data_IF_783012383935
#
_entry.id   IF_783012383935
#
_cell.length_a   1.000
_cell.length_b   1.000
_cell.length_c   1.000
_cell.angle_alpha   90.00
_cell.angle_beta   90.00
_cell.angle_gamma   90.00
#
_symmetry.space_group_name_H-M   'P 1'
#
loop_
_entity.id
_entity.type
_entity.pdbx_description
1 polymer ?
#
# COMPACT_ATOMS: atom_id res chain seq x y z
N UNK A 1 18.38 41.24 7.09
CA UNK A 1 17.73 40.03 6.77
C UNK A 1 16.95 39.15 5.74
N UNK A 2 17.30 38.65 5.10
CA UNK A 2 16.81 38.16 3.84
C UNK A 2 15.93 37.02 4.09
N UNK A 3 14.93 36.78 4.54
CA UNK A 3 14.42 35.78 4.60
C UNK A 3 13.47 34.81 3.17
N UNK A 4 14.01 33.93 2.74
CA UNK A 4 13.77 33.22 1.74
C UNK A 4 12.61 32.21 2.13
N UNK A 5 11.47 32.68 1.18
CA UNK A 5 10.26 31.47 1.90
C UNK A 5 10.15 30.71 0.29
N UNK A 6 10.65 29.41 0.83
CA UNK A 6 10.74 28.29 -0.11
C UNK A 6 9.12 27.51 -0.32
N UNK A 7 8.27 27.61 -1.06
CA UNK A 7 6.83 26.65 -1.20
C UNK A 7 7.74 25.49 -2.24
N UNK A 8 8.06 24.44 -1.02
CA UNK A 8 7.77 23.33 -1.51
C UNK A 8 6.37 22.75 -2.19
N UNK A 9 6.57 22.29 -3.43
CA UNK A 9 5.24 21.39 -4.12
C UNK A 9 5.81 20.20 -4.45
N UNK A 10 5.35 19.74 -3.19
CA UNK A 10 5.18 17.77 -3.24
C UNK A 10 4.67 17.29 -4.35
N UNK A 11 4.92 16.26 -4.95
CA UNK A 11 4.58 15.94 -6.60
C UNK A 11 4.12 14.40 -5.77
N UNK A 12 3.12 14.02 -5.19
CA UNK A 12 2.74 12.94 -4.56
C UNK A 12 2.41 11.97 -5.82
N UNK A 13 3.50 11.08 -5.91
CA UNK A 13 3.18 10.08 -6.64
C UNK A 13 2.60 8.58 -6.10
N UNK A 14 1.27 8.73 -6.01
CA UNK A 14 0.82 7.83 -5.75
C UNK A 14 0.70 6.62 -6.49
N UNK A 15 1.38 5.61 -6.42
CA UNK A 15 1.00 4.39 -7.19
C UNK A 15 0.00 3.63 -6.23
N UNK A 16 -1.22 3.28 -7.23
CA UNK A 16 -1.88 2.74 -6.66
C UNK A 16 -1.86 1.49 -6.42
N UNK A 17 -1.16 0.75 -5.50
CA UNK A 17 -1.09 -0.54 -4.99
C UNK A 17 -2.25 -1.41 -5.49
N UNK A 18 -2.43 -2.26 -6.09
CA UNK A 18 -3.79 -2.84 -5.81
C UNK A 18 -3.12 -4.34 -5.22
N UNK A 19 -4.29 -4.89 -4.12
CA UNK A 19 -4.51 -5.58 -2.97
C UNK A 19 -4.29 -6.92 -3.95
N UNK A 20 -3.28 -7.69 -3.58
CA UNK A 20 -3.72 -8.87 -3.80
C UNK A 20 -4.81 -9.75 -2.76
N UNK A 21 -5.55 -10.55 -2.94
CA UNK A 21 -6.02 -11.54 -2.37
C UNK A 21 -5.61 -12.13 -1.72
N UNK A 22 -4.85 -12.44 -0.40
CA UNK A 22 -4.04 -13.12 -0.07
C UNK A 22 -4.68 -14.35 1.06
N UNK A 23 -5.72 -14.09 1.17
CA UNK A 23 -6.59 -14.89 1.83
C UNK A 23 -6.50 -16.39 1.26
N UNK A 24 -6.70 -16.62 -0.32
CA UNK A 24 -6.35 -17.67 -0.62
C UNK A 24 -5.53 -18.51 -0.48
N UNK A 25 -4.07 -17.72 -0.12
CA UNK A 25 -3.34 -18.56 0.81
C UNK A 25 -3.79 -19.37 1.58
N UNK A 26 -5.10 -18.89 2.49
CA UNK A 26 -5.41 -20.24 3.43
C UNK A 26 -6.00 -21.26 3.37
N UNK A 27 -6.48 -21.28 1.85
CA UNK A 27 -7.31 -22.55 1.10
C UNK A 27 -6.22 -23.75 1.33
N UNK A 28 -6.91 -24.93 0.78
CA UNK A 28 -6.52 -25.88 1.09
C UNK A 28 -5.54 -26.09 -0.41
N UNK A 29 -5.84 -25.72 -1.78
CA UNK A 29 -5.72 -26.38 -2.92
C UNK A 29 -4.73 -25.15 -3.91
N UNK A 30 -4.89 -23.91 -3.42
CA UNK A 30 -4.26 -22.40 -3.84
C UNK A 30 -3.02 -22.10 -3.13
N UNK A 31 -2.55 -22.86 -1.99
CA UNK A 31 -0.95 -22.33 -1.46
C UNK A 31 -0.46 -23.71 -2.58
N UNK A 32 -0.66 -24.77 -3.10
CA UNK A 32 -0.11 -25.81 -3.89
C UNK A 32 0.31 -25.02 -5.27
N UNK A 33 -1.08 -24.86 -5.95
CA UNK A 33 -1.17 -24.11 -7.22
C UNK A 33 0.12 -22.86 -7.27
N UNK A 34 0.07 -22.24 -5.57
CA UNK A 34 1.14 -21.39 -6.15
C UNK A 34 2.57 -21.31 -5.96
N UNK A 35 2.63 -22.73 -5.34
CA UNK A 35 3.77 -23.20 -4.90
C UNK A 35 4.67 -23.70 -6.33
N UNK A 36 3.46 -24.23 -7.17
CA UNK A 36 4.05 -25.17 -8.39
C UNK A 36 4.54 -24.04 -9.70
N UNK A 37 3.15 -23.09 -9.77
CA UNK A 37 3.57 -22.16 -10.70
C UNK A 37 4.84 -20.99 -10.25
N UNK A 38 4.98 -20.39 -9.15
CA UNK A 38 6.31 -20.11 -8.47
C UNK A 38 7.37 -20.92 -9.15
N UNK A 39 7.56 -21.97 -8.88
CA UNK A 39 8.90 -22.58 -9.00
C UNK A 39 8.98 -23.14 -10.52
N UNK A 40 7.84 -23.26 -11.51
CA UNK A 40 8.28 -23.51 -12.84
C UNK A 40 8.76 -22.36 -13.67
N UNK A 41 8.09 -21.03 -12.92
CA UNK A 41 8.15 -19.78 -13.42
C UNK A 41 9.79 -19.20 -12.98
N UNK A 42 10.01 -19.55 -11.94
CA UNK A 42 11.28 -19.23 -11.61
C UNK A 42 12.85 -20.21 -12.12
N UNK A 43 11.93 -21.52 -12.15
CA UNK A 43 13.47 -22.35 -13.32
C UNK A 43 13.76 -21.63 -14.72
N UNK A 44 12.50 -21.26 -14.74
CA UNK A 44 13.03 -20.79 -16.77
C UNK A 44 13.50 -19.69 -16.75
N UNK A 45 13.08 -18.43 -15.31
CA UNK A 45 13.94 -17.47 -15.10
C UNK A 45 15.10 -17.58 -14.50
N UNK A 46 15.50 -18.29 -13.98
CA UNK A 46 17.18 -18.75 -13.33
C UNK A 46 17.69 -18.96 -14.55
N UNK A 47 17.61 -19.77 -15.43
CA UNK A 47 18.29 -19.65 -16.65
C UNK A 47 18.71 -18.76 -17.22
N UNK A 48 17.87 -17.06 -17.10
CA UNK A 48 18.42 -16.16 -17.92
C UNK A 48 19.20 -15.70 -16.67
N UNK A 49 19.25 -15.08 -15.09
CA UNK A 49 19.56 -14.86 -14.70
C UNK A 49 21.25 -15.37 -14.79
N UNK A 50 21.57 -16.47 -15.22
CA UNK A 50 22.98 -16.59 -15.05
C UNK A 50 23.86 -16.45 -16.67
N UNK A 51 23.02 -15.48 -17.60
CA UNK A 51 23.38 -15.17 -18.50
C UNK A 51 24.39 -13.84 -18.70
N UNK A 52 25.76 -14.10 -18.70
CA UNK A 52 26.35 -12.94 -18.86
C UNK A 52 26.15 -11.48 -19.59
N UNK A 53 26.23 -10.27 -18.69
CA UNK A 53 25.81 -9.22 -19.06
C UNK A 53 24.32 -8.21 -18.46
N UNK A 54 23.72 -9.22 -17.27
CA UNK A 54 22.84 -8.90 -16.93
C UNK A 54 23.37 -7.71 -15.56
N UNK A 55 22.65 -6.89 -15.90
CA UNK A 55 23.09 -5.63 -14.47
C UNK A 55 21.97 -6.05 -13.18
N UNK A 56 22.64 -5.61 -11.80
CA UNK A 56 21.56 -6.15 -10.93
C UNK A 56 20.19 -5.51 -10.69
N UNK A 57 19.89 -4.33 -11.28
CA UNK A 57 18.51 -3.95 -11.02
C UNK A 57 17.58 -4.68 -12.21
N UNK A 58 18.54 -5.36 -13.12
CA UNK A 58 17.29 -6.44 -14.09
C UNK A 58 17.24 -7.05 -13.57
N UNK A 59 18.11 -7.98 -12.45
CA UNK A 59 17.96 -9.33 -12.37
C UNK A 59 16.80 -8.79 -10.94
N UNK A 60 16.81 -8.05 -10.16
CA UNK A 60 15.87 -7.86 -8.99
C UNK A 60 14.68 -7.46 -9.84
N UNK A 61 14.38 -6.89 -10.94
CA UNK A 61 12.96 -6.56 -11.56
C UNK A 61 12.24 -7.71 -12.27
N UNK A 62 13.30 -8.75 -12.69
CA UNK A 62 12.68 -10.08 -13.41
C UNK A 62 12.35 -11.10 -12.08
N UNK A 63 13.15 -10.97 -10.46
CA UNK A 63 12.54 -11.64 -9.95
C UNK A 63 11.23 -11.59 -9.17
N UNK A 64 11.08 -9.81 -8.95
CA UNK A 64 10.46 -8.90 -8.78
C UNK A 64 9.37 -9.42 -9.93
N UNK A 65 9.20 -9.14 -10.84
CA UNK A 65 7.96 -9.85 -12.08
C UNK A 65 7.51 -10.81 -11.82
N UNK A 66 8.53 -11.98 -11.35
CA UNK A 66 7.83 -13.31 -11.53
C UNK A 66 7.13 -13.50 -10.46
N UNK A 67 7.45 -13.16 -9.05
CA UNK A 67 6.89 -13.37 -7.88
C UNK A 67 5.40 -12.32 -7.93
N UNK A 68 5.61 -10.85 -8.63
CA UNK A 68 4.19 -10.53 -8.71
C UNK A 68 3.23 -11.20 -9.73
N UNK A 69 3.88 -11.48 -10.74
CA UNK A 69 2.59 -12.12 -11.63
C UNK A 69 2.63 -13.54 -11.38
N UNK A 70 2.84 -14.14 -10.26
CA UNK A 70 2.65 -15.34 -9.71
C UNK A 70 1.86 -15.01 -8.84
N UNK A 71 1.66 -14.06 -8.04
CA UNK A 71 0.54 -13.12 -7.52
C UNK A 71 -0.52 -12.78 -8.50
N UNK A 72 -0.37 -12.29 -9.18
CA UNK A 72 -1.91 -12.05 -10.00
C UNK A 72 -2.67 -13.24 -10.57
N UNK A 73 -1.30 -14.03 -11.08
CA UNK A 73 -2.48 -15.42 -11.73
C UNK A 73 -2.94 -16.67 -10.59
N UNK A 74 -2.50 -16.72 -9.41
CA UNK A 74 -3.11 -17.45 -8.66
C UNK A 74 -3.52 -17.04 -7.26
N UNK A 75 -3.23 -15.83 -7.04
CA UNK A 75 -4.14 -14.68 -5.69
C UNK A 75 -5.49 -13.95 -6.20
N UNK A 76 -4.91 -13.63 -7.80
CA UNK A 76 -6.09 -12.06 -8.44
C UNK A 76 -5.95 -10.49 -6.98
N UNK A 77 -6.39 -9.82 -7.94
CA UNK A 77 -6.74 -9.05 -6.63
C UNK A 77 -7.82 -8.80 -5.94
N UNK A 78 -7.88 -8.15 -4.50
CA UNK A 78 -8.75 -7.47 -3.61
C UNK A 78 -9.86 -6.76 -4.60
N UNK A 79 -11.36 -7.80 -4.89
CA UNK A 79 -12.53 -6.30 -5.72
C UNK A 79 -12.59 -5.85 -4.58
N UNK A 80 -12.37 -4.38 -5.38
CA UNK A 80 -13.22 -3.34 -4.63
C UNK A 80 -14.74 -3.37 -4.39
N UNK A 81 -15.30 -4.36 -2.97
CA UNK A 81 -16.74 -4.17 -2.88
C UNK A 81 -17.20 -2.38 -2.94
N UNK A 82 -17.86 -1.88 -4.52
CA UNK A 82 -18.71 -0.70 -4.35
C UNK A 82 -19.68 -0.57 -3.72
N UNK A 83 -19.74 0.24 -3.09
CA UNK A 83 -21.12 0.61 -1.96
C UNK A 83 -22.57 -0.18 -2.76
N UNK A 84 -23.17 -0.73 -2.18
CA UNK A 84 -24.45 -1.18 -2.42
C UNK A 84 -25.37 -1.12 -3.66
N UNK A 85 -24.84 0.54 -3.42
CA UNK A 85 -26.08 1.85 -4.23
C UNK A 85 -25.47 2.30 -5.52
N UNK A 86 -24.53 1.84 -5.42
CA UNK A 86 -23.78 2.55 -7.13
C UNK A 86 -23.92 1.04 -8.16
N UNK A 87 -24.12 1.35 -9.01
CA UNK A 87 -24.26 0.87 -10.00
C UNK A 87 -23.84 1.25 -11.15
N UNK A 88 -23.34 -0.13 -12.05
CA UNK A 88 -22.49 -0.19 -13.37
C UNK A 88 -22.43 0.78 -14.32
N UNK A 89 -23.45 1.77 -14.94
CA UNK A 89 -23.86 2.25 -15.25
C UNK A 89 -22.87 3.73 -14.66
N UNK A 90 -22.71 4.13 -13.69
CA UNK A 90 -22.65 5.12 -12.71
C UNK A 90 -20.70 4.65 -12.64
N UNK A 91 -20.08 3.66 -12.59
CA UNK A 91 -18.93 3.37 -12.36
C UNK A 91 -18.02 3.35 -14.13
N UNK A 92 -18.66 3.26 -15.28
CA UNK A 92 -18.70 3.14 -16.68
C UNK A 92 -18.38 4.71 -16.32
N UNK A 93 -19.31 5.93 -16.09
CA UNK A 93 -19.04 7.19 -16.29
C UNK A 93 -17.99 7.58 -15.33
N UNK A 94 -17.58 6.74 -14.53
CA UNK A 94 -16.73 7.12 -13.32
C UNK A 94 -15.34 6.92 -14.25
N UNK A 95 -14.96 5.50 -15.31
CA UNK A 95 -14.10 5.01 -16.00
C UNK A 95 -13.77 6.02 -17.13
N UNK A 96 -15.17 6.87 -17.48
CA UNK A 96 -14.87 7.66 -18.75
C UNK A 96 -14.48 8.96 -18.35
N UNK A 97 -14.63 9.87 -16.99
CA UNK A 97 -13.98 10.46 -16.40
C UNK A 97 -12.26 9.80 -16.43
N UNK A 98 -11.96 8.81 -16.14
CA UNK A 98 -10.59 8.91 -15.65
C UNK A 98 -9.69 9.03 -16.94
N UNK A 99 -10.40 8.72 -18.05
CA UNK A 99 -9.93 8.47 -19.72
C UNK A 99 -9.83 9.54 -19.88
N UNK A 100 -10.87 11.28 -19.41
CA UNK A 100 -10.53 12.20 -20.26
C UNK A 100 -9.46 13.25 -19.12
N UNK A 101 -9.62 12.44 -17.59
CA UNK A 101 -8.42 13.07 -16.86
C UNK A 101 -7.10 12.75 -17.28
N UNK A 102 -6.96 11.68 -18.21
CA UNK A 102 -5.41 10.96 -18.57
C UNK A 102 -5.58 11.83 -20.13
N UNK A 103 -5.97 12.20 -20.64
CA UNK A 103 -6.12 13.09 -22.09
C UNK A 103 -5.46 14.47 -21.79
N UNK A 104 -6.13 15.01 -20.28
CA UNK A 104 -5.48 16.49 -19.78
C UNK A 104 -4.24 16.16 -19.47
N UNK A 105 -3.37 15.16 -19.04
CA UNK A 105 -2.21 14.68 -18.56
C UNK A 105 -1.19 14.61 -19.89
N UNK A 106 -1.76 14.04 -21.16
CA UNK A 106 -1.08 13.82 -22.53
C UNK A 106 -1.16 14.90 -22.83
N UNK A 107 -1.80 15.90 -23.30
CA UNK A 107 -2.11 17.03 -24.14
C UNK A 107 -0.90 17.70 -23.87
N UNK A 108 -0.35 18.15 -25.00
CA UNK A 108 0.92 18.89 -25.78
C UNK A 108 1.01 20.29 -25.60
N UNK A 109 -0.25 20.54 -26.30
CA UNK A 109 -0.41 22.39 -26.25
C UNK A 109 -1.75 23.14 -25.57
N UNK A 110 -1.57 24.36 -25.31
CA UNK A 110 -2.28 25.06 -24.47
C UNK A 110 -3.77 24.82 -24.90
N UNK A 111 -4.01 24.88 -26.23
CA UNK A 111 -5.63 24.86 -26.68
C UNK A 111 -6.08 23.11 -26.68
N UNK A 112 -5.55 22.14 -26.79
CA UNK A 112 -5.59 20.77 -26.57
C UNK A 112 -6.36 20.54 -25.18
N UNK A 113 -5.23 21.01 -23.96
CA UNK A 113 -5.97 20.78 -22.77
C UNK A 113 -6.67 21.56 -22.11
N UNK A 114 -7.04 22.89 -22.34
CA UNK A 114 -8.25 23.60 -22.52
C UNK A 114 -9.57 22.83 -22.90
N UNK A 115 -9.64 22.51 -24.28
CA UNK A 115 -10.38 21.27 -24.75
C UNK A 115 -10.54 20.03 -23.62
N UNK A 116 -9.22 19.31 -23.74
CA UNK A 116 -9.76 18.25 -22.45
C UNK A 116 -10.53 18.79 -21.35
N UNK A 117 -9.89 19.88 -20.80
CA UNK A 117 -9.93 20.33 -19.39
C UNK A 117 -11.95 20.41 -19.15
N UNK A 118 -12.29 20.99 -20.63
CA UNK A 118 -13.51 21.44 -20.67
C UNK A 118 -14.56 19.79 -20.97
N UNK A 119 -14.07 19.00 -21.34
CA UNK A 119 -14.54 18.12 -21.16
C UNK A 119 -14.79 17.28 -20.26
N UNK A 120 -13.89 16.61 -19.47
CA UNK A 120 -13.29 16.72 -18.42
C UNK A 120 -14.49 17.16 -16.97
N UNK A 121 -14.37 18.41 -17.55
CA UNK A 121 -15.77 19.53 -16.88
C UNK A 121 -16.69 18.80 -16.37
N UNK A 122 -17.39 18.58 -17.65
CA UNK A 122 -18.41 18.21 -18.06
C UNK A 122 -19.26 16.51 -17.74
N UNK A 123 -17.98 15.63 -17.98
CA UNK A 123 -18.49 14.31 -17.46
C UNK A 123 -18.06 14.34 -16.46
N UNK A 124 -17.66 15.05 -15.34
CA UNK A 124 -17.31 15.32 -14.03
C UNK A 124 -18.32 15.66 -13.31
N UNK A 125 -19.06 16.78 -13.78
CA UNK A 125 -20.20 17.28 -13.42
C UNK A 125 -21.52 16.04 -13.43
N UNK A 126 -21.63 15.26 -14.61
CA UNK A 126 -22.20 14.64 -14.79
C UNK A 126 -22.39 13.15 -13.51
N UNK A 127 -21.17 12.81 -13.63
CA UNK A 127 -20.81 11.54 -12.65
C UNK A 127 -21.31 12.29 -11.08
N UNK A 128 -20.90 13.51 -10.69
CA UNK A 128 -21.14 13.87 -9.20
C UNK A 128 -22.74 14.13 -9.81
N UNK A 129 -23.62 13.79 -10.54
CA UNK A 129 -24.81 14.35 -10.77
C UNK A 129 -25.32 12.82 -10.21
N UNK A 130 -25.14 11.67 -11.39
CA UNK A 130 -25.53 10.31 -11.14
C UNK A 130 -25.67 9.57 -9.91
N UNK A 131 -24.35 9.81 -9.16
CA UNK A 131 -23.83 9.55 -7.49
C UNK A 131 -24.76 10.29 -6.67
N UNK A 132 -25.03 11.21 -6.79
CA UNK A 132 -26.39 11.96 -5.83
C UNK A 132 -27.63 10.92 -6.11
N UNK A 133 -27.99 11.04 -7.10
CA UNK A 133 -29.49 10.84 -7.73
C UNK A 133 -29.58 9.32 -7.03
N UNK A 134 -28.43 8.71 -7.56
CA UNK A 134 -28.63 7.24 -6.98
C UNK A 134 -28.23 6.92 -5.44
N UNK A 135 -27.30 7.40 -4.96
CA UNK A 135 -27.26 7.46 -3.43
C UNK A 135 -29.04 8.43 -2.58
N UNK A 136 -29.45 9.39 -3.44
CA UNK A 136 -30.82 10.06 -2.88
C UNK A 136 -31.91 8.70 -3.31
N UNK A 137 -31.84 7.85 -4.36
CA UNK A 137 -33.00 6.95 -4.65
C UNK A 137 -32.77 5.76 -3.52
N UNK A 138 -30.98 5.23 -3.35
CA UNK A 138 -30.98 3.77 -2.52
C UNK A 138 -31.49 4.40 -0.75
N UNK A 139 -31.79 5.50 -0.55
CA UNK A 139 -31.73 6.24 0.68
C UNK A 139 -33.26 6.03 0.77
N UNK A 140 -33.88 6.66 0.01
CA UNK A 140 -35.47 6.79 -0.81
C UNK A 140 -36.22 5.18 -0.28
N UNK A 141 -35.82 4.09 -1.10
CA UNK A 141 -35.55 3.04 -0.87
C UNK A 141 -35.33 2.31 0.22
N UNK A 142 -34.19 2.62 1.25
CA UNK A 142 -34.28 1.84 2.01
C UNK A 142 -35.16 2.40 3.31
N UNK A 143 -35.90 3.81 3.13
CA UNK A 143 -36.79 4.43 4.13
C UNK A 143 -38.38 3.67 4.03
N UNK A 144 -38.65 3.40 2.67
CA UNK A 144 -39.72 2.56 2.13
C UNK A 144 -39.99 1.51 2.80
N UNK A 145 -38.59 0.60 2.68
CA UNK A 145 -38.38 -0.52 2.87
C UNK A 145 -38.71 -0.72 4.89
N UNK A 146 -38.43 0.30 5.21
CA UNK A 146 -38.40 0.40 6.92
C UNK A 146 -39.90 1.23 7.35
N UNK A 147 -40.47 1.64 5.86
CA UNK A 147 -42.04 2.18 6.79
C UNK A 147 -43.06 0.91 6.58
N UNK A 148 -42.60 0.04 4.99
CA UNK A 148 -43.37 -1.02 5.37
C UNK A 148 -43.26 -2.19 6.37
N UNK A 149 -42.06 -2.19 6.60
CA UNK A 149 -41.84 -3.36 7.83
C UNK A 149 -42.64 -2.76 8.83
N UNK A 150 -42.09 -1.78 8.87
CA UNK A 150 -43.20 -0.48 10.79
C UNK A 150 -44.52 -1.72 10.31
N UNK A 151 -44.94 -0.99 9.32
CA UNK A 151 -46.81 -1.46 8.76
C UNK A 151 -46.88 -2.71 9.37
N UNK A 152 -45.82 -3.67 8.78
CA UNK A 152 -46.25 -5.27 8.45
C UNK A 152 -45.90 -6.00 10.06
N UNK A 153 -45.26 -4.99 10.80
CA UNK A 153 -44.93 -5.52 12.36
C UNK A 153 -43.28 -6.05 12.11
N UNK A 154 -42.58 -6.35 11.16
CA UNK A 154 -41.71 -6.90 10.44
C UNK A 154 -40.13 -6.22 11.74
N UNK A 155 -40.23 -6.65 12.91
CA UNK A 155 -39.37 -5.51 13.82
C UNK A 155 -37.56 -5.51 13.15
N UNK A 156 -37.29 -6.86 12.67
CA UNK A 156 -35.53 -6.80 12.52
C UNK A 156 -35.24 -6.17 11.16
N UNK A 157 -36.54 -6.30 10.02
CA UNK A 157 -36.06 -5.59 9.06
C UNK A 157 -36.08 -3.55 8.69
N UNK A 158 -37.10 -3.90 10.00
CA UNK A 158 -37.17 -1.58 10.46
C UNK A 158 -35.94 -1.60 11.22
N UNK A 159 -35.35 -2.35 12.03
CA UNK A 159 -34.21 -1.97 12.58
C UNK A 159 -32.90 -2.26 11.80
N UNK A 160 -33.00 -3.22 10.71
CA UNK A 160 -32.03 -3.29 9.67
C UNK A 160 -31.57 -2.09 8.72
N UNK A 161 -33.19 -1.43 8.08
CA UNK A 161 -33.11 -0.61 7.39
C UNK A 161 -32.63 1.02 7.95
N UNK A 162 -33.05 1.21 9.66
CA UNK A 162 -32.48 2.44 10.48
C UNK A 162 -31.21 2.51 10.98
N UNK A 163 -30.55 0.53 11.27
CA UNK A 163 -28.92 0.87 11.31
C UNK A 163 -28.14 1.30 9.64
N UNK A 164 -28.99 0.98 8.68
CA UNK A 164 -28.43 1.12 7.11
C UNK A 164 -28.17 2.71 6.93
N UNK A 165 -29.21 3.76 7.56
CA UNK A 165 -29.73 5.01 7.22
C UNK A 165 -28.40 5.76 7.27
N UNK A 166 -28.13 5.59 8.63
CA UNK A 166 -27.17 6.51 9.19
C UNK A 166 -25.55 5.78 8.59
N UNK A 167 -25.05 6.39 7.28
CA UNK A 167 -23.76 6.27 7.09
C UNK A 167 -22.78 6.20 7.61
N UNK A 168 -21.33 5.51 7.92
CA UNK A 168 -20.09 5.74 8.88
C UNK A 168 -20.12 6.69 9.72
N UNK A 169 -20.73 6.69 11.15
CA UNK A 169 -20.77 6.88 12.17
C UNK A 169 -19.27 7.58 12.55
N UNK A 170 -19.22 9.20 12.31
CA UNK A 170 -18.11 9.59 12.26
C UNK A 170 -18.02 9.58 13.44
N UNK A 171 -17.74 8.90 14.37
CA UNK A 171 -17.09 9.42 15.63
C UNK A 171 -16.80 11.04 16.08
N UNK A 172 -17.03 11.33 16.96
CA UNK A 172 -17.05 12.78 17.46
C UNK A 172 -15.30 12.98 17.32
N UNK A 173 -14.40 13.66 16.59
CA UNK A 173 -13.17 13.50 16.73
C UNK A 173 -13.04 13.97 18.19
N UNK A 174 -12.02 12.87 18.48
CA UNK A 174 -11.95 12.66 19.46
C UNK A 174 -11.07 14.23 20.24
N UNK A 175 -12.01 14.70 21.35
CA UNK A 175 -11.65 16.21 21.77
C UNK A 175 -10.33 16.00 22.33
N UNK A 176 -9.57 16.78 21.86
CA UNK A 176 -8.27 16.91 22.44
C UNK A 176 -8.15 17.45 24.06
N UNK A 177 -7.73 16.86 24.74
CA UNK A 177 -7.72 17.07 26.02
C UNK A 177 -6.38 17.97 26.82
N UNK A 178 -6.78 18.69 27.71
CA UNK A 178 -5.41 19.16 28.23
C UNK A 178 -5.01 18.29 29.27
N UNK A 179 -4.12 18.45 29.95
CA UNK A 179 -3.03 17.82 31.01
C UNK A 179 -4.09 17.32 32.05
N UNK A 180 -5.43 18.29 32.38
CA UNK A 180 -6.07 17.88 33.68
C UNK A 180 -7.33 17.34 33.05
N UNK A 181 -7.16 16.82 31.96
CA UNK A 181 -8.27 15.44 31.22
C UNK A 181 -9.58 16.54 30.70
N UNK A 182 -9.37 18.29 30.55
CA UNK A 182 -10.66 18.60 30.33
C UNK A 182 -10.54 18.83 28.57
N UNK A 183 -11.88 19.06 28.00
CA UNK A 183 -11.64 19.32 26.49
C UNK A 183 -11.11 20.20 25.69
N UNK A 184 -10.46 20.85 25.25
CA UNK A 184 -9.93 21.81 24.50
C UNK A 184 -10.98 22.04 23.07
N UNK A 185 -11.82 23.09 23.09
CA UNK A 185 -12.59 23.47 21.88
C UNK A 185 -12.01 24.77 21.36
N UNK A 186 -11.09 25.18 21.69
CA UNK A 186 -9.87 26.14 20.50
C UNK A 186 -9.13 25.69 19.60
N UNK A 187 -8.69 26.02 18.54
CA UNK A 187 -7.93 25.69 17.71
C UNK A 187 -6.35 26.18 18.21
N UNK A 188 -5.97 27.34 18.70
CA UNK A 188 -4.54 27.75 19.62
C UNK A 188 -4.59 26.76 20.57
N UNK A 189 -5.25 26.88 21.22
CA UNK A 189 -4.82 25.95 22.44
C UNK A 189 -4.59 24.45 22.24
N UNK A 190 -5.38 24.04 20.99
CA UNK A 190 -4.96 22.92 20.41
C UNK A 190 -3.50 22.40 20.10
N UNK A 191 -2.78 23.33 19.30
CA UNK A 191 -1.81 23.59 18.90
C UNK A 191 -0.65 23.74 20.34
N UNK A 192 -1.01 24.31 20.91
CA UNK A 192 -0.37 24.60 22.32
C UNK A 192 0.30 23.24 23.11
N UNK A 193 -1.18 22.85 23.11
CA UNK A 193 -1.16 21.47 23.74
C UNK A 193 -0.15 20.37 22.90
N UNK A 194 -0.40 20.31 21.27
CA UNK A 194 0.49 19.77 20.98
C UNK A 194 2.39 19.99 21.32
N UNK A 195 2.33 21.06 21.02
CA UNK A 195 3.76 21.93 21.15
C UNK A 195 4.25 21.42 22.40
N UNK A 196 3.77 21.25 23.42
CA UNK A 196 3.59 20.81 25.17
C UNK A 196 4.04 19.18 25.39
N UNK A 197 3.71 18.66 24.63
CA UNK A 197 3.65 17.37 24.25
C UNK A 197 4.22 16.61 23.68
N UNK A 198 4.98 17.57 22.42
CA UNK A 198 6.14 17.37 21.89
C UNK A 198 7.58 17.67 22.50
N UNK A 199 7.65 18.69 23.46
CA UNK A 199 8.62 19.20 23.88
C UNK A 199 8.67 18.37 25.04
N UNK A 200 7.98 17.48 25.79
CA UNK A 200 8.15 16.78 27.00
C UNK A 200 8.62 15.11 26.37
N UNK A 201 8.18 14.66 25.17
CA UNK A 201 8.37 13.54 24.15
C UNK A 201 10.24 13.23 23.95
N UNK A 202 10.24 14.85 23.47
CA UNK A 202 11.26 14.80 22.38
C UNK A 202 12.89 15.74 23.09
N UNK A 203 12.66 16.49 24.26
CA UNK A 203 13.40 17.20 25.27
C UNK A 203 13.29 16.39 26.23
N UNK A 204 13.32 14.86 26.65
CA UNK A 204 13.76 14.09 27.85
C UNK A 204 15.20 15.05 28.39
N UNK A 205 15.54 15.09 29.41
CA UNK A 205 16.81 15.59 30.37
C UNK A 205 18.02 14.55 29.83
N UNK A 206 18.87 14.75 29.40
CA UNK A 206 19.86 13.95 29.42
C UNK A 206 20.34 12.89 30.91
N UNK A 207 20.63 11.91 30.84
CA UNK A 207 20.70 10.91 31.74
C UNK A 207 21.65 11.41 32.52
N UNK A 208 21.66 11.90 33.79
CA UNK A 208 22.94 12.18 34.53
C UNK A 208 23.91 11.20 34.95
N UNK A 209 23.38 9.63 34.49
CA UNK A 209 24.41 8.23 34.13
C UNK A 209 24.61 9.16 32.65
N UNK A 210 26.17 9.33 32.63
CA UNK A 210 27.02 9.21 31.88
C UNK A 210 27.31 7.81 31.19
N UNK A 211 26.54 7.12 30.97
CA UNK A 211 27.03 5.68 30.63
C UNK A 211 27.69 5.95 29.54
N UNK A 212 29.15 5.41 30.20
CA UNK A 212 30.55 5.19 30.22
C UNK A 212 30.40 3.84 29.29
N UNK A 213 30.43 4.21 28.29
CA UNK A 213 30.58 3.20 26.98
C UNK A 213 32.01 2.74 27.29
N UNK A 214 32.19 1.73 27.92
CA UNK A 214 33.30 1.25 27.94
C UNK A 214 33.43 0.55 26.44
N UNK A 215 34.53 1.08 25.34
CA UNK A 215 34.79 0.60 24.17
C UNK A 215 34.65 -0.40 24.28
N UNK A 216 33.70 -1.42 23.87
CA UNK A 216 33.89 -2.91 23.98
C UNK A 216 35.21 -2.67 22.41
N UNK A 217 36.43 -3.54 23.13
CA UNK A 217 37.19 -3.97 22.18
C UNK A 217 36.89 -5.36 21.60
N UNK A 218 35.44 -5.50 20.37
CA UNK A 218 35.48 -6.34 19.57
C UNK A 218 34.38 -6.17 18.45
N UNK A 219 35.66 -5.96 17.14
CA UNK A 219 34.78 -6.99 16.21
C UNK A 219 34.13 -7.84 16.10
N UNK A 220 32.87 -7.49 16.69
CA UNK A 220 31.98 -9.21 16.66
C UNK A 220 32.52 -10.11 15.64
N UNK A 221 33.02 -11.24 15.39
CA UNK A 221 33.19 -11.78 14.04
C UNK A 221 31.52 -11.96 12.75
N UNK A 222 31.30 -10.64 12.61
CA UNK A 222 29.96 -10.62 11.63
C UNK A 222 30.51 -11.19 10.53
N UNK A 223 30.02 -12.13 10.32
CA UNK A 223 30.31 -12.89 9.06
C UNK A 223 29.88 -11.98 7.76
N UNK A 224 30.70 -11.45 7.32
CA UNK A 224 30.53 -10.49 6.03
C UNK A 224 30.04 -11.22 4.79
N UNK A 225 30.11 -12.62 4.55
CA UNK A 225 29.74 -14.12 3.40
C UNK A 225 28.25 -13.33 3.15
N UNK A 226 27.99 -13.97 1.70
CA UNK A 226 26.54 -14.09 1.51
C UNK A 226 25.60 -14.50 2.53
N UNK A 227 24.33 -14.51 2.84
CA UNK A 227 23.69 -15.19 3.99
C UNK A 227 23.23 -16.57 3.43
N UNK A 228 22.90 -17.18 4.23
CA UNK A 228 22.89 -18.89 4.09
C UNK A 228 21.35 -19.18 3.96
N UNK A 229 21.14 -19.94 3.04
CA UNK A 229 19.54 -20.43 2.81
C UNK A 229 18.80 -20.78 3.88
N UNK A 230 19.26 -21.27 5.05
CA UNK A 230 18.90 -21.37 6.04
C UNK A 230 18.14 -19.76 7.35
N UNK A 231 19.10 -19.12 7.14
CA UNK A 231 18.98 -17.89 7.39
C UNK A 231 17.94 -16.81 6.66
N UNK A 232 18.54 -17.28 5.17
CA UNK A 232 16.91 -16.57 4.72
C UNK A 232 15.57 -16.91 4.80
N UNK A 233 15.52 -18.20 4.69
CA UNK A 233 14.17 -19.34 5.66
C UNK A 233 13.74 -18.99 6.67
N UNK A 234 14.85 -18.80 7.59
CA UNK A 234 14.37 -18.21 8.92
C UNK A 234 13.56 -16.70 8.91
N UNK A 235 14.59 -16.11 8.23
CA UNK A 235 13.90 -14.45 8.46
C UNK A 235 12.28 -14.84 7.77
N UNK A 236 12.51 -14.97 6.74
CA UNK A 236 11.09 -15.14 5.46
C UNK A 236 9.80 -15.76 6.61
N UNK A 237 10.43 -16.92 7.34
CA UNK A 237 8.91 -17.48 8.40
C UNK A 237 9.12 -16.33 9.74
N UNK A 238 9.77 -15.30 9.76
CA UNK A 238 9.98 -14.72 11.15
C UNK A 238 9.03 -13.59 10.49
N UNK A 239 8.70 -12.65 8.97
CA UNK A 239 8.10 -12.11 8.42
C UNK A 239 7.06 -11.82 9.08
N UNK A 240 6.36 -10.82 9.37
CA UNK A 240 5.00 -10.41 9.76
C UNK A 240 3.75 -10.56 8.87
N UNK A 241 3.14 -11.15 9.02
CA UNK A 241 1.65 -11.47 7.52
C UNK A 241 0.82 -10.73 8.28
N UNK A 242 0.08 -9.92 7.21
CA UNK A 242 -1.06 -9.06 7.37
C UNK A 242 -0.39 -7.46 7.30
N UNK A 243 0.58 -7.39 7.23
CA UNK A 243 1.14 -5.76 7.10
C UNK A 243 1.06 -5.14 5.29
N UNK A 244 0.99 -4.58 4.95
CA UNK A 244 1.25 -3.98 3.55
C UNK A 244 2.16 -4.34 2.95
N UNK A 245 1.78 -4.78 1.47
CA UNK A 245 3.12 -5.20 0.76
C UNK A 245 3.61 -3.65 0.69
N UNK A 246 5.09 -3.52 0.58
CA UNK A 246 5.93 -2.52 0.56
C UNK A 246 6.13 -2.29 -0.89
N UNK A 247 6.86 -1.04 -1.36
CA UNK A 247 6.96 -0.78 -2.68
C UNK A 247 7.33 -1.97 -3.94
N UNK A 248 7.57 -2.82 -3.73
CA UNK A 248 7.50 -3.78 -4.58
C UNK A 248 6.56 -4.54 -5.04
N UNK A 249 5.33 -4.27 -4.19
CA UNK A 249 3.91 -4.80 -4.23
C UNK A 249 3.89 -6.40 -3.78
N UNK A 250 5.11 -6.62 -3.35
CA UNK A 250 5.38 -8.44 -2.92
C UNK A 250 4.59 -8.45 -1.64
N UNK A 251 3.72 -9.52 -1.24
CA UNK A 251 2.95 -9.33 0.34
C UNK A 251 3.50 -10.81 1.03
N UNK A 252 3.64 -10.02 2.24
CA UNK A 252 4.81 -11.25 2.87
C UNK A 252 4.23 -12.79 2.85
N UNK A 253 2.68 -12.39 2.93
CA UNK A 253 1.93 -13.99 2.67
C UNK A 253 2.17 -14.77 1.42
N UNK A 254 2.75 -14.41 0.27
CA UNK A 254 3.11 -14.25 -0.80
C UNK A 254 4.96 -15.39 -0.45
N UNK A 255 5.74 -14.37 0.17
CA UNK A 255 6.88 -15.48 0.37
C UNK A 255 6.97 -16.48 1.40
N UNK A 256 6.19 -16.32 2.06
CA UNK A 256 5.65 -17.29 3.12
C UNK A 256 4.74 -18.90 2.23
N UNK A 257 4.22 -17.74 1.10
CA UNK A 257 3.55 -19.66 0.87
C UNK A 257 4.25 -20.55 0.64
N UNK A 258 5.77 -20.64 0.08
CA UNK A 258 6.91 -21.67 -0.42
C UNK A 258 8.32 -20.75 -0.08
N UNK A 259 8.74 -21.42 1.43
CA UNK A 259 9.99 -21.06 1.60
C UNK A 259 10.85 -21.24 1.32
N UNK A 260 10.77 -22.52 0.75
CA UNK A 260 12.28 -23.17 0.27
C UNK A 260 12.13 -22.78 -1.13
N UNK A 261 11.17 -22.38 -2.15
CA UNK A 261 11.33 -21.46 -3.42
C UNK A 261 12.14 -20.26 -3.45
N UNK A 262 11.06 -19.87 -2.04
CA UNK A 262 11.53 -18.12 -2.20
C UNK A 262 13.25 -17.83 -1.55
N UNK A 263 13.21 -18.85 -0.54
CA UNK A 263 14.36 -18.49 -0.27
C UNK A 263 15.62 -19.28 -1.66
N UNK A 264 16.12 -19.90 -2.05
CA UNK A 264 16.70 -19.92 -2.92
C UNK A 264 16.57 -18.79 -4.13
N UNK A 265 15.78 -18.19 -4.43
CA UNK A 265 15.56 -16.99 -5.57
C UNK A 265 16.53 -16.14 -4.74
N UNK A 266 15.70 -15.51 -3.42
CA UNK A 266 16.77 -14.75 -2.93
C UNK A 266 18.54 -14.78 -2.52
N UNK A 267 18.71 -16.10 -2.13
CA UNK A 267 19.98 -16.58 -2.10
C UNK A 267 20.60 -16.59 -3.44
N UNK A 268 20.30 -17.12 -4.80
CA UNK A 268 21.36 -16.92 -6.07
C UNK A 268 21.11 -15.22 -6.24
N UNK A 269 19.96 -14.35 -5.93
CA UNK A 269 20.47 -12.74 -6.23
C UNK A 269 21.22 -12.35 -5.25
N UNK A 270 21.30 -12.86 -3.98
CA UNK A 270 22.36 -12.58 -2.83
C UNK A 270 23.74 -13.17 -3.26
N UNK A 271 23.86 -14.58 -3.61
CA UNK A 271 25.22 -14.40 -4.11
C UNK A 271 25.23 -13.48 -5.26
N UNK A 272 24.95 -13.19 -6.67
CA UNK A 272 25.42 -12.56 -7.41
C UNK A 272 25.50 -11.31 -7.13
N UNK A 273 24.83 -10.53 -6.08
CA UNK A 273 25.35 -9.24 -5.74
C UNK A 273 26.90 -9.14 -4.65
N UNK A 274 26.82 -10.54 -4.34
CA UNK A 274 28.56 -10.62 -3.53
C UNK A 274 29.34 -10.32 -4.80
N UNK A 275 28.99 -11.31 -5.36
CA UNK A 275 30.28 -11.68 -6.34
C UNK A 275 30.35 -9.98 -7.47
N UNK A 276 29.48 -9.69 -7.83
CA UNK A 276 29.29 -8.02 -8.00
C UNK A 276 30.05 -6.54 -7.54
N UNK A 277 30.18 -7.11 -6.13
CA UNK A 277 30.04 -6.21 -4.85
C UNK A 277 32.31 -6.68 -4.84
N UNK A 278 32.55 -8.00 -5.16
CA UNK A 278 33.63 -7.75 -5.03
C UNK A 278 34.75 -7.89 -5.99
N UNK A 279 34.19 -8.10 -7.40
CA UNK A 279 34.81 -7.90 -8.55
C UNK A 279 34.56 -5.93 -8.63
N UNK A 280 33.80 -5.10 -8.56
CA UNK A 280 33.78 -4.00 -7.95
C UNK A 280 35.21 -3.48 -7.09
N UNK A 281 35.26 -4.23 -5.98
CA UNK A 281 35.94 -3.83 -4.84
C UNK A 281 37.73 -4.32 -5.35
N UNK A 282 38.02 -4.83 -6.43
CA UNK A 282 39.54 -5.53 -7.00
C UNK A 282 39.38 -4.15 -8.21
N UNK A 283 38.68 -3.99 -9.08
CA UNK A 283 38.67 -3.14 -10.05
C UNK A 283 37.75 -1.84 -9.79
N UNK A 284 37.86 -1.08 -9.33
CA UNK A 284 37.74 0.25 -9.18
C UNK A 284 36.77 0.58 -9.67
N UNK A 285 36.28 -0.24 -10.97
CA UNK A 285 35.27 0.34 -11.94
C UNK A 285 34.12 0.23 -11.69
N UNK A 286 33.06 1.20 -11.86
CA UNK A 286 31.51 0.63 -11.75
C UNK A 286 31.23 0.52 -13.19
N UNK A 287 31.07 -1.07 -13.40
CA UNK A 287 30.15 -1.66 -14.95
C UNK A 287 28.76 -0.92 -14.82
N UNK A 288 28.14 0.20 -15.70
CA UNK A 288 27.19 0.97 -15.81
C UNK A 288 26.21 -0.20 -16.35
#
# INVERSE_FOLDING_TARGET
>A
MLIAMMKLKLNKHWTTSQKFNTAFLRSTDKPNEFKITLSNRFQAFHDLLNREGTTMENNWRGIKETITSTCHEVLDHKKHHHKEWITVDTLDMIQERRNKKAAINISRTRADKSMAQAEHTEVNKQVKSSIRTEKRKYVENLAMTGVKAAREGIMRQLYDAIKKLPGNYCKPERLVKNKEGKVIANVEEQRNRWEEHFKELLNRPDSLHQTNIEVVPTDLPIDVGPPTIEEISMIIRQIKSGKAAGPDNIPAKALKADVAATARIINTFSSIRFEMRNKYQQTGKKDI
#
